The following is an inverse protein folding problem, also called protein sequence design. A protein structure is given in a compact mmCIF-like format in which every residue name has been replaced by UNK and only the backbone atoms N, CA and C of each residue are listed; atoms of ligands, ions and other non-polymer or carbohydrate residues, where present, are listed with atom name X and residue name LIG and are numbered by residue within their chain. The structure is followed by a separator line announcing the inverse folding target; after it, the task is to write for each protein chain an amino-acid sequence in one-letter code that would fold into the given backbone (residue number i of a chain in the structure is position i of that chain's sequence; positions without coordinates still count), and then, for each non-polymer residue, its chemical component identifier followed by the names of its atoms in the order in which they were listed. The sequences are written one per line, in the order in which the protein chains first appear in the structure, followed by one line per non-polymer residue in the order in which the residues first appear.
data_IF_385860601313
#
_entry.id   IF_385860601313
#
_cell.length_a   1.000
_cell.length_b   1.000
_cell.length_c   1.000
_cell.angle_alpha   90.00
_cell.angle_beta   90.00
_cell.angle_gamma   90.00
#
_symmetry.space_group_name_H-M   'P 1'
#
loop_
_entity.id
_entity.type
_entity.pdbx_description
1 polymer ?
#
# COMPACT_ATOMS: atom_id res chain seq x y z
N UNK A 1 -22.10 2.37 -5.24
CA UNK A 1 -21.81 3.85 -4.00
C UNK A 1 -20.29 3.86 -4.42
N UNK A 2 -19.21 4.97 -4.40
CA UNK A 2 -18.26 4.67 -4.51
C UNK A 2 -17.62 4.52 -3.19
N UNK A 3 -16.64 3.24 -3.11
CA UNK A 3 -15.73 3.08 -1.95
C UNK A 3 -15.08 4.27 -1.46
N UNK A 4 -15.57 5.13 0.00
CA UNK A 4 -14.70 5.97 0.36
C UNK A 4 -13.87 5.72 1.56
N UNK A 5 -13.06 5.30 1.52
CA UNK A 5 -12.11 5.19 2.60
C UNK A 5 -12.40 6.17 3.49
N UNK A 6 -12.30 6.64 4.81
CA UNK A 6 -12.76 8.01 5.57
C UNK A 6 -11.41 8.17 6.10
N UNK A 7 -11.87 9.81 6.57
CA UNK A 7 -10.25 10.56 7.21
C UNK A 7 -10.23 9.65 8.78
N UNK A 8 -8.36 9.63 8.40
CA UNK A 8 -8.13 8.79 9.87
C UNK A 8 -7.22 7.30 9.31
N UNK A 9 -7.77 6.77 8.15
CA UNK A 9 -7.37 5.88 7.85
C UNK A 9 -6.30 5.73 7.30
N UNK A 10 -5.53 4.82 7.80
CA UNK A 10 -3.97 3.99 6.77
C UNK A 10 -4.10 2.81 6.23
N UNK A 11 -4.56 2.84 5.06
CA UNK A 11 -4.90 1.82 3.45
C UNK A 11 -2.93 0.93 3.67
N UNK A 12 -3.62 -0.13 3.68
CA UNK A 12 -2.69 -1.20 3.41
C UNK A 12 -3.00 -2.08 2.08
N UNK A 13 -1.83 -2.05 1.15
CA UNK A 13 -2.25 -2.20 -0.03
C UNK A 13 -0.76 -3.69 -0.71
N UNK A 14 -1.06 -4.60 -1.20
CA UNK A 14 0.13 -5.62 -1.64
C UNK A 14 -0.38 -6.07 -2.90
N UNK A 15 0.67 -6.62 -3.49
CA UNK A 15 0.40 -6.79 -4.77
C UNK A 15 -0.02 -8.89 -4.74
N UNK A 16 -1.03 -8.71 -6.03
CA UNK A 16 -0.52 -10.58 -5.66
C UNK A 16 0.61 -11.18 -6.08
N UNK A 17 0.76 -12.42 -6.43
CA UNK A 17 1.59 -13.53 -6.82
C UNK A 17 1.64 -12.93 -8.31
N UNK A 18 2.36 -13.14 -9.31
CA UNK A 18 1.76 -13.31 -11.15
C UNK A 18 0.79 -14.46 -11.36
N UNK A 19 0.63 -15.01 -12.85
CA UNK A 19 -0.10 -15.73 -13.47
C UNK A 19 0.49 -16.97 -12.79
N UNK A 20 1.65 -17.49 -12.70
CA UNK A 20 2.45 -18.53 -12.15
C UNK A 20 3.12 -17.85 -10.36
N UNK A 21 3.34 -19.02 -9.79
CA UNK A 21 3.82 -18.54 -8.41
C UNK A 21 5.15 -18.48 -9.11
N UNK A 22 5.55 -18.91 -10.31
CA UNK A 22 7.43 -18.52 -10.22
C UNK A 22 7.43 -16.98 -10.63
N UNK A 23 6.48 -16.66 -10.67
CA UNK A 23 6.75 -14.91 -11.53
C UNK A 23 6.56 -14.01 -10.59
N UNK A 24 6.90 -12.85 -10.47
CA UNK A 24 6.20 -11.69 -9.63
C UNK A 24 5.08 -11.06 -10.25
N UNK A 25 4.07 -10.49 -9.79
CA UNK A 25 2.81 -9.74 -10.33
C UNK A 25 3.65 -8.75 -10.97
N UNK A 26 3.15 -8.46 -12.53
CA UNK A 26 3.75 -7.42 -13.29
C UNK A 26 3.38 -5.40 -12.59
N UNK A 27 4.38 -4.95 -12.66
CA UNK A 27 4.50 -3.48 -12.54
C UNK A 27 3.16 -2.97 -13.76
N UNK A 28 2.98 -3.49 -14.14
CA UNK A 28 1.42 -3.07 -15.45
C UNK A 28 0.38 -3.25 -14.84
N UNK A 29 0.24 -4.16 -14.46
CA UNK A 29 -1.20 -4.92 -13.97
C UNK A 29 -0.87 -4.01 -12.35
N UNK A 30 -0.13 -3.96 -11.74
CA UNK A 30 -0.10 -2.73 -10.65
C UNK A 30 -0.57 -1.60 -10.68
N UNK A 31 0.09 -1.08 -11.98
CA UNK A 31 -0.32 0.41 -12.20
C UNK A 31 -1.85 0.57 -12.76
N UNK A 32 -2.23 -0.78 -13.48
CA UNK A 32 -3.60 -0.62 -13.85
C UNK A 32 -4.87 -0.99 -12.53
N UNK A 33 -4.38 -1.45 -11.89
CA UNK A 33 -5.18 -1.87 -10.58
C UNK A 33 -4.96 -0.38 -9.65
N UNK A 34 -3.96 0.40 -9.33
CA UNK A 34 -3.71 0.89 -8.73
C UNK A 34 -4.63 2.61 -9.31
N UNK A 35 -4.71 2.74 -10.51
CA UNK A 35 -5.50 3.34 -11.64
C UNK A 35 -6.62 3.13 -11.23
N UNK A 36 -7.38 2.25 -11.20
CA UNK A 36 -8.62 1.65 -10.88
C UNK A 36 -9.17 2.23 -9.53
N UNK A 37 -8.15 1.84 -8.81
CA UNK A 37 -8.61 2.42 -7.02
C UNK A 37 -8.31 3.77 -7.15
N UNK A 38 -7.79 4.37 -7.42
CA UNK A 38 -7.64 6.31 -7.75
C UNK A 38 -8.88 6.77 -8.06
N UNK A 39 -9.37 6.19 -9.22
CA UNK A 39 -10.78 6.69 -10.08
C UNK A 39 -12.16 6.16 -9.21
N UNK A 40 -11.80 5.29 -8.25
CA UNK A 40 -13.18 5.33 -7.71
C UNK A 40 -12.81 6.16 -6.70
N UNK A 41 -11.93 6.79 -6.22
CA UNK A 41 -12.29 8.40 -5.01
C UNK A 41 -11.64 7.73 -3.69
N UNK A 42 -11.13 5.89 -3.56
CA UNK A 42 -11.21 5.36 -2.38
C UNK A 42 -9.56 6.12 -1.88
N UNK A 43 -8.57 6.72 -2.78
CA UNK A 43 -7.22 6.91 -2.25
C UNK A 43 -7.26 8.73 -1.65
N UNK A 44 -8.63 9.62 -1.83
CA UNK A 44 -8.49 10.68 -1.71
C UNK A 44 -8.39 10.92 0.01
N UNK A 45 -9.47 10.53 1.06
CA UNK A 45 -9.30 10.78 2.09
C UNK A 45 -8.40 9.85 3.07
N UNK A 46 -7.65 9.17 2.53
CA UNK A 46 -6.70 7.96 3.45
C UNK A 46 -5.91 9.15 4.03
N UNK A 47 -5.14 8.78 5.40
CA UNK A 47 -4.46 9.59 6.24
C UNK A 47 -2.59 9.11 6.06
N UNK A 48 -2.82 7.80 5.53
CA UNK A 48 -0.95 7.15 5.32
C UNK A 48 -1.90 5.68 4.56
N UNK A 49 -0.26 5.35 3.62
CA UNK A 49 -0.62 3.92 3.09
C UNK A 49 0.54 2.81 3.66
N UNK A 50 0.58 2.43 3.59
CA UNK A 50 1.36 1.14 3.66
C UNK A 50 1.49 -0.46 2.54
N UNK A 51 2.57 -0.12 1.79
CA UNK A 51 2.39 -1.31 0.75
C UNK A 51 3.50 -2.41 0.96
N UNK A 52 2.78 -3.37 0.61
CA UNK A 52 3.37 -4.82 1.28
C UNK A 52 4.81 -5.26 0.09
N UNK A 53 5.52 -5.41 0.73
CA UNK A 53 6.65 -6.47 -0.24
C UNK A 53 6.20 -7.04 -1.20
N UNK A 54 6.46 -6.62 -2.74
CA UNK A 54 6.10 -7.39 -3.74
C UNK A 54 6.85 -8.75 -3.84
N UNK A 55 6.20 -9.42 -3.91
CA UNK A 55 6.37 -11.12 -4.14
C UNK A 55 7.57 -11.09 -5.22
N UNK A 56 8.61 -11.72 -5.15
CA UNK A 56 9.57 -11.93 -5.91
C UNK A 56 10.07 -10.70 -6.70
N UNK A 57 10.00 -9.46 -6.06
CA UNK A 57 10.34 -8.21 -7.07
C UNK A 57 11.59 -7.76 -6.52
N UNK A 58 12.54 -7.28 -7.73
CA UNK A 58 13.94 -7.02 -7.40
C UNK A 58 13.41 -5.78 -7.78
N UNK A 59 15.08 -4.83 -7.26
CA UNK A 59 15.10 -3.74 -6.76
C UNK A 59 14.40 -2.70 -7.88
N UNK A 60 14.23 -3.04 -8.70
CA UNK A 60 14.15 -2.15 -10.67
C UNK A 60 12.51 -2.06 -10.05
N UNK A 61 11.62 -3.32 -9.90
CA UNK A 61 10.78 -3.57 -9.88
C UNK A 61 10.21 -2.97 -8.84
N UNK A 62 10.70 -2.55 -7.34
CA UNK A 62 10.46 -2.03 -6.29
C UNK A 62 10.30 -0.23 -6.75
N UNK A 63 10.85 0.19 -7.35
CA UNK A 63 11.46 1.21 -7.74
C UNK A 63 10.52 1.70 -8.62
N UNK A 64 10.25 0.78 -9.86
CA UNK A 64 9.33 1.01 -10.46
C UNK A 64 7.99 1.52 -10.08
N UNK A 65 7.14 0.60 -9.06
CA UNK A 65 6.44 0.92 -8.75
C UNK A 65 6.51 2.07 -7.22
N UNK A 66 7.63 2.41 -6.82
CA UNK A 66 7.42 3.57 -6.20
C UNK A 66 6.98 4.81 -7.09
N UNK A 67 7.53 5.09 -7.99
CA UNK A 67 7.42 5.60 -9.26
C UNK A 67 6.02 5.41 -9.95
N UNK A 68 5.06 4.49 -10.11
CA UNK A 68 3.92 4.70 -10.18
C UNK A 68 3.00 5.42 -9.05
N UNK A 69 3.57 4.75 -7.97
CA UNK A 69 2.04 5.23 -7.11
C UNK A 69 2.58 6.70 -7.01
N UNK A 70 3.73 7.43 -7.07
CA UNK A 70 4.07 8.63 -6.79
C UNK A 70 3.44 9.82 -8.13
N UNK A 71 3.23 9.05 -9.14
CA UNK A 71 2.55 9.64 -10.37
C UNK A 71 1.12 9.64 -10.56
N UNK A 72 0.53 8.44 -10.01
CA UNK A 72 -0.93 8.49 -10.03
C UNK A 72 -1.71 9.29 -8.85
N UNK A 73 -0.91 9.05 -7.46
CA UNK A 73 -1.01 10.55 -6.42
C UNK A 73 -0.86 11.92 -6.46
N UNK A 74 0.32 12.08 -7.63
CA UNK A 74 0.03 13.84 -8.40
C UNK A 74 -0.97 14.22 -9.64
N UNK A 75 -0.75 12.65 -10.47
CA UNK A 75 -2.01 13.15 -12.03
C UNK A 75 -3.58 12.95 -11.57
N UNK A 76 -3.85 11.57 -10.72
CA UNK A 76 -5.02 11.19 -10.58
C UNK A 76 -5.78 11.65 -9.05
N UNK A 77 -5.07 11.65 -7.62
CA UNK A 77 -5.70 11.69 -6.81
C UNK A 77 -5.48 13.24 -6.72
N UNK A 78 -4.35 14.16 -7.50
CA UNK A 78 -4.29 15.83 -7.40
C UNK A 78 -4.13 15.98 -5.56
N UNK A 79 -3.19 15.20 -5.15
CA UNK A 79 -2.71 15.67 -3.90
C UNK A 79 -1.48 15.60 -3.83
N UNK A 80 -0.64 16.76 -3.04
CA UNK A 80 1.04 16.92 -2.60
C UNK A 80 1.26 15.84 -2.18
N UNK A 81 2.50 15.37 -2.54
CA UNK A 81 3.13 13.86 -2.55
C UNK A 81 3.81 14.41 -0.55
N UNK A 82 3.84 15.39 -0.09
CA UNK A 82 4.08 16.09 1.17
C UNK A 82 3.42 15.80 2.21
N UNK A 83 2.15 15.33 1.81
CA UNK A 83 0.89 15.12 2.34
C UNK A 83 0.14 13.68 3.30
N UNK A 84 0.74 12.72 2.70
CA UNK A 84 0.89 11.69 2.80
C UNK A 84 1.77 10.53 3.24
N UNK A 85 2.11 10.41 4.42
CA UNK A 85 2.97 9.01 4.16
C UNK A 85 2.48 8.04 3.75
N UNK A 86 3.71 7.76 3.05
CA UNK A 86 3.52 6.27 2.50
C UNK A 86 5.58 5.15 2.96
N UNK A 87 4.60 4.00 3.52
CA UNK A 87 6.34 3.21 4.02
C UNK A 87 5.61 1.94 2.85
N UNK A 88 7.13 1.67 2.38
CA UNK A 88 6.72 -0.06 1.36
C UNK A 88 7.65 -0.77 1.69
N UNK A 89 7.39 -2.00 1.11
CA UNK A 89 8.49 -3.30 1.14
C UNK A 89 7.84 -3.37 2.71
N UNK A 90 6.57 -3.35 3.17
CA UNK A 90 6.48 -3.69 4.57
C UNK A 90 5.87 -5.58 4.46
N UNK A 91 6.47 -6.09 5.23
CA UNK A 91 6.83 -7.84 5.19
C UNK A 91 5.08 -8.30 5.62
N UNK A 92 4.22 -8.19 4.35
CA UNK A 92 2.80 -8.32 4.51
C UNK A 92 2.43 -8.46 2.83
N UNK A 93 1.46 -9.75 2.81
CA UNK A 93 1.12 -10.21 1.47
C UNK A 93 1.76 -11.28 0.76
N UNK A 94 2.07 -11.85 -0.59
CA UNK A 94 2.16 -12.77 -0.60
C UNK A 94 4.48 -13.21 -0.49
N UNK A 95 4.35 -12.51 0.89
CA UNK A 95 6.12 -12.71 1.18
C UNK A 95 6.28 -13.73 2.17
N UNK A 96 7.21 -14.17 2.96
CA UNK A 96 7.59 -14.45 4.02
C UNK A 96 9.06 -13.68 4.38
N UNK A 97 9.25 -13.40 6.16
CA UNK A 97 8.23 -13.66 6.72
C UNK A 97 6.79 -12.85 6.78
N UNK A 98 5.62 -13.09 7.39
CA UNK A 98 4.45 -12.31 7.02
C UNK A 98 3.95 -12.12 8.36
N UNK A 99 3.96 -10.76 8.53
CA UNK A 99 3.17 -9.98 9.79
C UNK A 99 1.68 -9.83 9.94
N UNK A 100 1.10 -10.60 10.69
CA UNK A 100 -0.51 -10.53 10.72
C UNK A 100 -0.48 -8.78 11.10
N UNK A 101 -1.97 -8.56 10.31
CA UNK A 101 -2.88 -7.15 10.33
C UNK A 101 -3.53 -7.20 10.97
N UNK A 102 -3.89 -6.87 12.46
CA UNK A 102 -5.48 -6.61 12.89
C UNK A 102 -5.93 -5.98 12.22
N UNK A 103 -7.13 -5.96 11.22
CA UNK A 103 -7.71 -4.74 10.55
C UNK A 103 -8.90 -3.66 11.26
N UNK A 104 -8.81 -3.04 11.08
CA UNK A 104 -9.39 -1.81 12.19
C UNK A 104 -8.46 -1.27 13.46
N UNK A 105 -7.28 -1.90 13.53
CA UNK A 105 -6.64 -1.61 15.13
C UNK A 105 -6.31 -0.40 14.60
N UNK A 106 -5.70 0.73 15.86
CA UNK A 106 -4.95 1.69 15.85
C UNK A 106 -3.56 1.67 15.47
N UNK A 107 -3.53 2.34 14.53
CA UNK A 107 -2.04 1.94 13.96
C UNK A 107 -1.05 3.42 13.79
N UNK A 108 0.10 3.61 13.82
CA UNK A 108 1.22 4.55 13.37
C UNK A 108 2.38 4.34 12.28
N UNK A 109 2.32 5.08 11.75
CA UNK A 109 3.07 5.38 10.61
C UNK A 109 4.02 6.45 10.44
N UNK A 110 5.40 6.77 9.79
CA UNK A 110 6.52 7.53 9.76
C UNK A 110 7.20 7.30 8.57
N UNK A 111 7.21 7.92 7.60
CA UNK A 111 8.03 7.47 6.28
C UNK A 111 8.91 8.13 6.04
N UNK A 112 9.70 9.13 6.92
CA UNK A 112 10.84 9.54 7.07
C UNK A 112 12.13 8.81 8.45
N UNK A 113 11.04 7.75 9.03
CA UNK A 113 11.95 6.36 9.93
C UNK A 113 11.47 5.14 9.66
N UNK A 114 10.32 5.12 8.48
CA UNK A 114 10.19 3.94 7.92
C UNK A 114 9.38 2.84 9.22
N UNK A 115 8.89 3.35 9.84
CA UNK A 115 7.86 2.84 10.75
C UNK A 115 6.67 2.54 10.33
N UNK A 116 6.03 1.46 10.45
CA UNK A 116 4.76 0.96 11.22
C UNK A 116 4.48 0.40 11.76
N UNK A 117 4.01 0.76 12.66
CA UNK A 117 3.77 -0.01 14.34
C UNK A 117 1.79 0.05 14.66
N UNK A 118 1.42 -0.93 14.94
CA UNK A 118 0.16 -1.15 15.78
C UNK A 118 -0.18 -1.27 16.96
N UNK A 119 -0.94 -0.35 17.37
CA UNK A 119 -0.88 0.47 18.97
C UNK A 119 -2.11 -0.91 19.48
N UNK A 120 -2.33 -1.54 19.44
CA UNK A 120 -3.62 -2.10 19.71
C UNK A 120 -3.23 -3.86 19.59
N UNK A 121 -3.91 -4.59 20.67
CA UNK A 121 -4.23 -5.70 20.64
C UNK A 121 -5.48 -6.39 19.50
N UNK A 122 -4.90 -7.45 18.52
CA UNK A 122 -5.46 -7.84 17.64
C UNK A 122 -6.61 -8.71 18.47
N UNK A 123 -6.50 -9.01 19.46
CA UNK A 123 -7.28 -10.09 20.29
C UNK A 123 -6.95 -9.87 21.76
N UNK A 124 -8.49 -10.26 22.59
CA UNK A 124 -8.57 -10.00 23.75
C UNK A 124 -8.68 -11.18 24.31
N UNK A 125 -8.14 -11.59 25.83
CA UNK A 125 -7.93 -12.45 26.42
C UNK A 125 -9.19 -12.54 27.71
#
# INVERSE_FOLDING_TARGET
MPLVLGKGKILFLESSMGDDISLPYSVTDFRSSLVDLALSGALHDISGMAIGRGYKYDRQMQDEIAGVIGEIFDVIVAREPEGLPIVMNVDFGHTSPLLTLPIGALAQMDSHTDEFMILEPGVQA
#
